data_IF_634829448931
#
_entry.id   IF_634829448931
#
_cell.length_a   1.000
_cell.length_b   1.000
_cell.length_c   1.000
_cell.angle_alpha   90.00
_cell.angle_beta   90.00
_cell.angle_gamma   90.00
#
_symmetry.space_group_name_H-M   'P 1'
#
loop_
_entity.id
_entity.type
_entity.pdbx_description
1 polymer ?
#
# COMPACT_ATOMS: atom_id res chain seq x y z
N UNK A 1 -9.05 -45.36 -42.26
CA UNK A 1 -8.94 -43.98 -42.11
C UNK A 1 -8.99 -43.39 -40.57
N UNK A 2 -8.33 -43.27 -40.21
CA UNK A 2 -7.71 -42.92 -38.15
C UNK A 2 -8.84 -41.18 -38.08
N UNK A 3 -9.64 -41.40 -37.80
CA UNK A 3 -10.05 -40.33 -36.52
C UNK A 3 -10.05 -40.25 -35.59
N UNK A 4 -9.38 -39.44 -35.29
CA UNK A 4 -9.01 -39.06 -33.35
C UNK A 4 -9.86 -38.29 -33.13
N UNK A 5 -10.94 -38.53 -32.78
CA UNK A 5 -11.94 -37.40 -32.19
C UNK A 5 -11.12 -36.94 -30.70
N UNK A 6 -11.03 -35.76 -31.22
CA UNK A 6 -9.98 -34.78 -29.99
C UNK A 6 -11.65 -34.17 -29.06
N UNK A 7 -11.12 -35.27 -27.51
CA UNK A 7 -12.03 -35.24 -26.68
C UNK A 7 -11.88 -33.42 -25.86
N UNK A 8 -12.98 -32.61 -26.31
CA UNK A 8 -12.53 -31.19 -25.15
C UNK A 8 -13.14 -31.12 -24.14
N UNK A 9 -12.03 -31.40 -23.18
CA UNK A 9 -12.42 -31.35 -21.67
C UNK A 9 -13.43 -29.51 -21.93
N UNK A 10 -14.34 -30.04 -21.17
CA UNK A 10 -14.87 -28.54 -20.81
C UNK A 10 -13.77 -27.81 -19.45
N UNK A 11 -13.58 -26.35 -20.07
CA UNK A 11 -12.66 -25.66 -18.87
C UNK A 11 -13.28 -25.64 -17.45
N UNK A 12 -12.77 -25.95 -16.32
CA UNK A 12 -13.39 -25.96 -15.15
C UNK A 12 -14.39 -24.38 -14.96
N UNK A 13 -15.48 -24.69 -14.16
CA UNK A 13 -16.29 -22.97 -14.41
C UNK A 13 -15.44 -22.19 -13.27
N UNK A 14 -14.95 -21.10 -13.91
CA UNK A 14 -14.87 -20.04 -12.86
C UNK A 14 -15.15 -19.64 -11.26
N UNK A 15 -14.39 -20.06 -11.12
CA UNK A 15 -14.87 -20.32 -9.43
C UNK A 15 -14.94 -18.57 -9.21
N UNK A 16 -16.17 -17.77 -9.00
CA UNK A 16 -16.25 -16.58 -8.76
C UNK A 16 -15.59 -16.41 -7.11
N UNK A 17 -14.14 -15.90 -7.77
CA UNK A 17 -13.74 -15.62 -6.30
C UNK A 17 -14.16 -15.14 -5.01
N UNK A 18 -14.22 -15.76 -3.69
CA UNK A 18 -14.46 -15.55 -2.45
C UNK A 18 -15.03 -14.10 -2.58
N UNK A 19 -16.25 -13.87 -2.11
CA UNK A 19 -16.67 -12.39 -2.03
C UNK A 19 -16.66 -12.60 -0.78
N UNK A 20 -15.67 -11.35 -0.65
CA UNK A 20 -14.89 -10.65 0.36
C UNK A 20 -15.90 -10.06 1.27
N UNK A 21 -15.58 -10.95 2.39
CA UNK A 21 -16.81 -10.25 3.45
C UNK A 21 -16.93 -8.75 3.59
N UNK A 22 -18.65 -7.95 3.34
CA UNK A 22 -18.57 -6.67 3.21
C UNK A 22 -18.16 -6.30 4.78
N UNK A 23 -17.06 -5.69 4.46
CA UNK A 23 -16.80 -4.70 6.33
C UNK A 23 -17.40 -3.63 6.23
N UNK A 24 -18.74 -2.99 7.47
CA UNK A 24 -18.36 -1.65 7.14
C UNK A 24 -17.75 -1.21 7.33
N UNK A 25 -18.01 0.15 6.13
CA UNK A 25 -16.78 0.73 5.97
C UNK A 25 -16.90 2.30 6.66
N UNK A 26 -16.39 2.46 7.74
CA UNK A 26 -16.78 3.46 8.82
C UNK A 26 -16.06 4.86 7.10
N UNK A 27 -16.51 6.07 7.70
CA UNK A 27 -16.43 7.34 6.44
C UNK A 27 -15.54 7.94 6.79
N UNK A 28 -14.34 7.70 6.16
CA UNK A 28 -13.23 8.00 6.20
C UNK A 28 -13.18 9.48 5.48
N UNK A 29 -12.72 10.56 6.38
CA UNK A 29 -12.42 11.90 5.60
C UNK A 29 -11.31 12.24 4.82
N UNK A 30 -11.45 13.80 3.99
CA UNK A 30 -10.82 13.64 3.39
C UNK A 30 -9.26 14.17 4.56
N UNK A 31 -7.87 13.77 3.12
CA UNK A 31 -6.75 14.20 3.53
C UNK A 31 -6.10 12.77 3.97
N UNK A 32 -6.94 11.74 4.30
CA UNK A 32 -7.01 10.47 5.08
C UNK A 32 -5.84 9.72 4.46
N UNK A 33 -4.89 8.96 4.71
CA UNK A 33 -3.65 8.24 3.76
C UNK A 33 -4.71 6.61 3.85
N UNK A 34 -4.68 6.02 2.92
CA UNK A 34 -5.87 4.93 2.83
C UNK A 34 -5.12 4.22 1.51
N UNK A 35 -5.08 2.86 1.67
CA UNK A 35 -4.57 1.91 0.92
C UNK A 35 -6.37 1.24 -0.08
N UNK A 36 -5.69 1.59 -1.46
CA UNK A 36 -6.68 1.03 -2.46
C UNK A 36 -6.22 -0.12 -3.32
N UNK A 37 -7.02 -0.85 -3.11
CA UNK A 37 -6.90 -2.59 -3.63
C UNK A 37 -7.10 -2.45 -5.27
N UNK A 38 -6.07 -3.28 -5.75
CA UNK A 38 -5.91 -3.40 -7.41
C UNK A 38 -7.31 -4.42 -7.95
N UNK A 39 -7.44 -3.61 -9.37
CA UNK A 39 -8.85 -4.23 -9.79
C UNK A 39 -8.44 -3.99 -11.45
N UNK A 40 -8.91 -5.39 -12.22
CA UNK A 40 -8.56 -5.73 -13.08
C UNK A 40 -9.66 -5.98 -13.68
N UNK A 41 -10.45 -4.95 -14.92
CA UNK A 41 -11.19 -5.39 -15.88
C UNK A 41 -10.65 -5.11 -17.17
N UNK A 42 -11.25 -5.76 -18.28
CA UNK A 42 -11.01 -5.75 -19.17
C UNK A 42 -10.90 -4.30 -19.98
N UNK A 43 -9.50 -3.79 -20.10
CA UNK A 43 -9.56 -2.74 -20.30
C UNK A 43 -9.00 -1.25 -19.42
N UNK A 44 -9.21 -1.75 -18.01
CA UNK A 44 -9.30 -1.36 -16.77
C UNK A 44 -8.26 -1.59 -16.18
N UNK A 45 -6.98 -1.65 -16.23
CA UNK A 45 -5.94 -1.57 -15.05
C UNK A 45 -5.83 -0.71 -14.15
N UNK A 46 -6.40 -0.87 -13.18
CA UNK A 46 -6.46 -0.18 -11.91
C UNK A 46 -5.21 -0.65 -10.84
N UNK A 47 -4.22 -0.53 -10.93
CA UNK A 47 -2.94 -1.04 -9.93
C UNK A 47 -3.06 -1.08 -8.47
N UNK A 48 -4.05 -0.48 -7.89
CA UNK A 48 -4.52 0.49 -6.83
C UNK A 48 -3.08 0.87 -6.02
N UNK A 49 -2.51 0.74 -4.97
CA UNK A 49 -1.59 1.21 -4.25
C UNK A 49 -2.50 2.36 -2.88
N UNK A 50 -1.33 3.12 -2.17
CA UNK A 50 -1.08 4.25 -1.33
C UNK A 50 -2.01 5.18 -1.58
N UNK A 51 -2.73 6.29 -1.54
CA UNK A 51 -3.38 7.42 -1.90
C UNK A 51 -3.52 8.21 -0.67
N UNK A 52 -4.33 9.59 -1.03
CA UNK A 52 -4.60 10.29 -0.12
C UNK A 52 -6.22 10.63 -0.45
N UNK A 53 -7.19 10.47 0.12
CA UNK A 53 -8.60 11.14 -0.13
C UNK A 53 -8.13 12.73 -0.72
N UNK A 54 -8.80 12.80 -1.54
CA UNK A 54 -9.60 13.95 -2.00
C UNK A 54 -10.70 15.10 -2.06
N UNK A 55 -11.46 13.92 -2.04
CA UNK A 55 -13.13 13.97 -2.42
C UNK A 55 -13.84 12.96 -1.68
N UNK A 56 -14.51 13.33 -1.17
CA UNK A 56 -15.62 12.00 -0.43
C UNK A 56 -17.58 12.50 -1.09
N UNK A 57 -18.00 11.30 -2.14
CA UNK A 57 -19.16 11.24 -2.02
C UNK A 57 -19.82 10.54 -1.16
N UNK A 58 -21.06 10.92 -0.48
CA UNK A 58 -22.12 9.92 -0.07
C UNK A 58 -23.51 10.50 -0.88
N UNK A 59 -23.68 9.48 -0.99
CA UNK A 59 -25.06 9.05 -1.73
C UNK A 59 -25.83 8.43 -0.90
N UNK A 60 -26.52 9.59 -0.29
CA UNK A 60 -27.64 8.86 0.56
C UNK A 60 -28.87 8.16 0.13
N UNK A 61 -29.21 8.06 -1.20
CA UNK A 61 -30.47 7.51 -1.56
C UNK A 61 -30.23 6.19 -2.09
N UNK A 62 -28.98 5.66 -2.18
CA UNK A 62 -28.38 4.67 -2.38
C UNK A 62 -27.29 4.17 -1.61
N UNK A 63 -27.17 4.28 -0.14
CA UNK A 63 -26.35 4.20 0.73
C UNK A 63 -25.02 3.80 0.38
N UNK A 64 -24.40 4.67 -0.56
CA UNK A 64 -23.16 4.51 -1.36
C UNK A 64 -22.26 5.65 -1.29
N UNK A 65 -21.03 5.11 -0.48
CA UNK A 65 -19.63 6.08 -0.81
C UNK A 65 -18.87 5.99 -1.62
N UNK A 66 -18.30 6.88 -2.47
CA UNK A 66 -17.46 6.98 -3.46
C UNK A 66 -15.90 7.71 -2.72
N UNK A 67 -15.04 7.30 -3.45
CA UNK A 67 -13.82 8.51 -2.91
C UNK A 67 -13.10 8.77 -4.39
N UNK A 68 -12.59 9.98 -4.28
CA UNK A 68 -12.14 10.55 -4.98
C UNK A 68 -10.57 10.32 -4.58
N UNK A 69 -9.32 10.22 -5.05
CA UNK A 69 -8.04 8.99 -4.32
C UNK A 69 -6.65 10.27 -5.28
N UNK A 70 -6.02 10.70 -4.49
CA UNK A 70 -4.65 11.35 -5.53
C UNK A 70 -3.66 10.11 -4.70
N UNK A 71 -3.00 9.36 -5.82
CA UNK A 71 -1.83 8.35 -5.24
C UNK A 71 -0.69 8.82 -5.14
N UNK A 72 -0.14 8.38 -4.27
CA UNK A 72 1.21 8.86 -3.47
C UNK A 72 2.25 9.10 -4.32
N UNK A 73 2.87 7.69 -5.08
CA UNK A 73 3.34 7.75 -6.56
C UNK A 73 3.07 8.70 -7.90
N UNK A 74 1.63 9.46 -8.14
CA UNK A 74 1.38 10.02 -8.89
C UNK A 74 0.13 9.73 -9.26
N UNK A 75 -0.89 9.77 -10.17
CA UNK A 75 -2.00 9.64 -10.85
C UNK A 75 -2.97 10.06 -9.98
N UNK A 76 -4.19 10.21 -10.32
CA UNK A 76 -5.50 10.35 -9.33
C UNK A 76 -6.75 9.24 -9.97
N UNK A 77 -7.39 8.96 -8.97
CA UNK A 77 -8.55 8.17 -9.59
C UNK A 77 -10.03 8.34 -8.73
N UNK A 78 -11.04 8.84 -9.40
CA UNK A 78 -12.30 8.86 -9.33
C UNK A 78 -13.27 7.93 -9.11
N UNK A 79 -14.21 8.10 -8.04
CA UNK A 79 -15.40 7.21 -7.65
C UNK A 79 -14.88 5.93 -7.23
N UNK A 80 -13.99 5.80 -6.33
CA UNK A 80 -13.51 4.72 -6.00
C UNK A 80 -14.36 4.36 -4.91
N UNK A 81 -15.46 2.91 -4.83
CA UNK A 81 -15.73 2.31 -4.08
C UNK A 81 -15.21 2.21 -2.87
N UNK A 82 -15.88 2.37 -1.58
CA UNK A 82 -15.47 2.38 -0.55
C UNK A 82 -15.04 0.47 -0.18
N UNK A 83 -15.75 -0.12 -0.96
CA UNK A 83 -15.28 -1.48 -0.80
C UNK A 83 -13.65 -1.75 -1.60
N UNK A 84 -13.11 -0.77 -1.94
CA UNK A 84 -11.61 -1.09 -2.53
C UNK A 84 -10.53 0.16 -1.53
N UNK A 85 -11.68 0.60 -0.44
CA UNK A 85 -10.74 1.22 0.49
C UNK A 85 -10.76 0.84 1.59
N UNK A 86 -9.07 0.87 1.83
CA UNK A 86 -8.87 0.45 3.96
C UNK A 86 -7.83 1.49 4.20
N UNK A 87 -8.44 1.96 4.93
CA UNK A 87 -7.50 2.91 6.10
C UNK A 87 -6.17 2.32 6.37
N UNK A 88 -4.93 3.22 5.94
CA UNK A 88 -3.79 2.73 6.31
C UNK A 88 -3.35 3.05 7.69
N UNK A 89 -3.94 2.04 9.18
CA UNK A 89 -3.29 2.07 10.03
C UNK A 89 -1.60 2.03 10.58
N UNK A 90 -1.18 2.58 10.79
CA UNK A 90 0.11 2.64 11.04
C UNK A 90 0.34 2.47 12.73
N UNK A 91 0.59 1.56 13.13
CA UNK A 91 0.79 1.55 14.30
C UNK A 91 2.18 2.10 14.41
N UNK A 92 2.14 3.44 14.58
CA UNK A 92 3.43 3.91 15.41
C UNK A 92 4.01 3.20 16.02
N UNK A 93 5.21 2.09 16.01
CA UNK A 93 6.01 2.06 16.45
C UNK A 93 7.38 2.84 16.06
N UNK A 94 7.55 3.87 17.59
CA UNK A 94 8.32 5.17 17.54
C UNK A 94 9.80 4.37 16.80
N UNK A 95 10.09 4.74 15.39
CA UNK A 95 11.09 4.47 15.33
C UNK A 95 12.88 4.67 15.77
N UNK A 96 13.08 3.65 16.04
CA UNK A 96 14.73 4.22 16.76
C UNK A 96 14.84 4.00 15.90
N UNK A 97 16.19 4.89 15.68
CA UNK A 97 17.17 5.69 14.74
C UNK A 97 18.20 5.00 15.09
N UNK A 98 19.22 3.65 14.37
CA UNK A 98 19.89 3.30 14.70
C UNK A 98 21.00 4.33 14.67
N UNK A 99 21.74 4.39 15.71
CA UNK A 99 23.00 4.93 16.26
C UNK A 99 24.11 4.37 15.19
N UNK A 100 24.97 4.70 13.80
CA UNK A 100 25.38 4.14 13.33
C UNK A 100 26.56 4.42 14.06
N UNK A 101 27.44 3.52 14.25
CA UNK A 101 29.24 4.09 14.48
C UNK A 101 29.53 4.35 14.09
N UNK A 102 29.39 5.46 13.26
CA UNK A 102 30.26 6.22 12.27
C UNK A 102 31.86 6.05 12.61
N UNK A 103 32.60 4.97 12.44
CA UNK A 103 34.24 5.51 11.57
C UNK A 103 34.88 6.00 13.43
N UNK A 104 35.44 5.08 14.23
CA UNK A 104 36.22 6.11 15.11
C UNK A 104 38.00 6.83 14.42
N UNK A 105 37.41 8.56 14.69
CA UNK A 105 38.07 9.11 13.71
C UNK A 105 39.75 9.07 14.64
N UNK A 106 40.66 8.36 13.88
CA UNK A 106 41.80 8.23 14.22
C UNK A 106 42.97 9.32 15.19
N UNK A 107 42.00 10.61 15.25
CA UNK A 107 42.33 11.44 15.92
C UNK A 107 42.40 11.59 17.32
N UNK A 108 41.83 10.47 17.97
CA UNK A 108 41.32 10.13 19.04
C UNK A 108 42.33 9.61 19.33
N UNK A 109 42.99 8.68 19.09
CA UNK A 109 44.17 7.97 19.67
C UNK A 109 45.47 8.59 19.48
N UNK A 110 45.58 9.61 18.67
CA UNK A 110 46.58 10.24 18.18
C UNK A 110 46.80 11.55 19.39
N UNK A 111 45.49 11.97 20.15
CA UNK A 111 45.51 12.66 21.24
C UNK A 111 45.69 11.67 22.53
N UNK A 112 45.26 10.88 22.57
CA UNK A 112 45.55 9.79 23.75
C UNK A 112 47.00 9.42 23.82
N UNK A 113 48.06 9.32 22.43
CA UNK A 113 49.40 9.51 22.38
C UNK A 113 50.18 10.23 22.49
N UNK A 114 49.50 11.05 22.17
CA UNK A 114 50.25 12.72 22.83
C UNK A 114 49.77 13.05 24.13
N UNK A 115 48.72 12.93 24.87
CA UNK A 115 48.98 13.10 26.12
C UNK A 115 49.91 12.22 26.91
N UNK A 116 49.52 11.14 26.63
CA UNK A 116 51.10 9.87 27.54
C UNK A 116 52.16 10.39 27.24
N UNK A 117 52.75 11.07 26.33
CA UNK A 117 53.84 11.79 25.71
C UNK A 117 54.07 12.89 26.82
N UNK A 118 53.42 13.33 27.29
CA UNK A 118 53.35 14.76 27.91
C UNK A 118 53.64 14.44 29.12
N UNK A 119 52.94 13.76 29.75
CA UNK A 119 52.89 12.92 31.32
C UNK A 119 53.82 11.76 32.09
N UNK A 120 55.26 11.92 30.88
CA UNK A 120 56.21 11.01 31.26
C UNK A 120 57.34 11.75 31.17
#
# INVERSE_FOLDING_TARGET
ENSRGIKFNKPPAFQKAPRQPKKKHELLKTGTIVKVASRTGPGENLPGGVARITEVHVDKEKDTILYDVAYVLGGREKDVGAEYVTEDKKEEAPRKRKKREIFKPQLEEQKEAIQKKLKG
#
